data_IF_975398354655
#
_entry.id   IF_975398354655
#
_cell.length_a   1.000
_cell.length_b   1.000
_cell.length_c   1.000
_cell.angle_alpha   90.00
_cell.angle_beta   90.00
_cell.angle_gamma   90.00
#
_symmetry.space_group_name_H-M   'P 1'
#
loop_
_entity.id
_entity.type
_entity.pdbx_description
1 polymer ?
#
# COMPACT_ATOMS: atom_id res chain seq x y z
N UNK A 1 102.57 -43.03 -0.73
CA UNK A 1 101.86 -42.37 -1.45
C UNK A 1 101.14 -41.66 -0.70
N UNK A 2 100.28 -40.87 -1.36
CA UNK A 2 99.24 -39.44 -0.25
C UNK A 2 99.26 -38.97 0.53
N UNK A 3 99.76 -37.48 0.73
CA UNK A 3 99.33 -35.95 0.16
C UNK A 3 98.18 -35.50 1.38
N UNK A 4 98.53 -34.52 2.07
CA UNK A 4 97.57 -33.62 1.92
C UNK A 4 97.37 -33.13 3.83
N UNK A 5 98.03 -32.03 4.44
CA UNK A 5 97.95 -30.37 4.36
C UNK A 5 96.37 -30.24 4.71
N UNK A 6 95.79 -28.81 5.58
CA UNK A 6 96.60 -27.78 5.62
C UNK A 6 95.49 -27.07 6.34
N UNK A 7 95.26 -25.82 7.58
CA UNK A 7 94.27 -25.06 7.79
C UNK A 7 93.13 -24.97 8.79
N UNK A 8 93.15 -24.65 9.91
CA UNK A 8 93.29 -23.62 10.35
C UNK A 8 91.34 -22.67 9.87
N UNK A 9 90.78 -22.49 10.84
CA UNK A 9 90.09 -20.89 11.08
C UNK A 9 89.09 -20.62 12.18
N UNK A 10 89.17 -19.40 12.99
CA UNK A 10 87.84 -18.85 13.58
C UNK A 10 86.69 -18.72 12.94
N UNK A 11 86.00 -19.17 13.87
CA UNK A 11 84.52 -18.26 13.87
C UNK A 11 83.97 -17.27 14.65
N UNK A 12 83.62 -16.06 14.26
CA UNK A 12 83.53 -14.95 14.75
C UNK A 12 81.23 -15.12 14.89
N UNK A 13 81.28 -14.72 15.90
CA UNK A 13 79.42 -14.61 15.86
C UNK A 13 79.35 -13.56 15.67
N UNK A 14 78.68 -13.10 14.80
CA UNK A 14 77.80 -11.56 14.81
C UNK A 14 76.47 -12.13 15.04
N UNK A 15 76.12 -11.18 15.81
CA UNK A 15 74.23 -11.11 16.47
C UNK A 15 73.43 -10.38 15.89
N UNK A 16 72.69 -11.09 14.73
CA UNK A 16 72.21 -9.76 14.46
C UNK A 16 70.66 -9.07 15.11
N UNK A 17 70.32 -8.08 14.97
CA UNK A 17 69.33 -7.46 16.42
C UNK A 17 68.44 -7.10 15.60
N UNK A 18 67.31 -7.69 15.16
CA UNK A 18 65.99 -7.57 14.20
C UNK A 18 65.08 -6.52 15.32
N UNK A 19 65.16 -5.01 15.26
CA UNK A 19 63.95 -4.09 15.22
C UNK A 19 62.69 -4.80 14.71
N UNK A 20 61.81 -4.91 15.45
CA UNK A 20 60.27 -5.33 14.84
C UNK A 20 59.76 -4.04 14.88
N UNK A 21 59.64 -3.29 14.07
CA UNK A 21 58.26 -1.82 14.03
C UNK A 21 57.09 -2.56 13.91
N UNK A 22 56.26 -2.43 14.88
CA UNK A 22 54.90 -2.82 14.40
C UNK A 22 54.19 -1.64 14.25
N UNK A 23 53.48 -1.83 12.70
CA UNK A 23 52.81 -1.14 12.49
C UNK A 23 51.51 -0.99 13.25
N UNK A 24 50.88 -0.32 14.11
CA UNK A 24 49.77 -0.07 14.55
C UNK A 24 48.78 -0.14 13.59
N UNK A 25 47.92 -0.67 12.76
CA UNK A 25 46.53 -0.31 11.84
C UNK A 25 45.50 -0.93 12.61
N UNK A 26 45.30 1.33 13.56
CA UNK A 26 43.94 1.38 13.81
C UNK A 26 42.60 0.79 13.24
N UNK A 27 42.45 0.09 13.51
CA UNK A 27 40.57 -0.89 13.08
C UNK A 27 39.72 0.31 13.23
N UNK A 28 39.14 0.98 12.74
CA UNK A 28 38.15 1.99 12.43
C UNK A 28 36.79 1.01 13.36
N UNK A 29 36.70 1.30 14.79
CA UNK A 29 35.39 0.22 14.93
C UNK A 29 34.13 0.14 14.06
N UNK A 30 34.18 -0.95 13.46
CA UNK A 30 32.59 -1.06 12.53
C UNK A 30 31.40 -0.35 13.41
N UNK A 31 30.98 0.68 12.53
CA UNK A 31 29.42 1.30 13.14
C UNK A 31 28.11 0.07 13.32
N UNK A 32 27.82 -0.04 14.41
CA UNK A 32 26.57 -0.75 14.53
C UNK A 32 25.63 -1.10 13.34
N UNK A 33 25.16 -2.02 12.49
CA UNK A 33 24.54 -1.73 12.02
C UNK A 33 23.08 -1.09 11.75
N UNK A 34 22.72 0.15 11.03
CA UNK A 34 21.62 0.73 11.31
C UNK A 34 20.02 -0.09 11.44
N UNK A 35 18.91 -0.24 12.43
CA UNK A 35 17.73 -1.00 12.48
C UNK A 35 17.19 -0.67 11.10
N UNK A 36 16.88 -1.83 10.69
CA UNK A 36 15.98 -1.55 9.55
C UNK A 36 14.83 -1.54 9.95
N UNK A 37 14.03 -0.31 8.82
CA UNK A 37 13.07 0.56 8.81
C UNK A 37 12.32 -0.19 9.21
N UNK A 38 10.75 0.10 9.78
CA UNK A 38 9.85 -0.47 10.01
C UNK A 38 9.05 -0.29 8.53
N UNK A 39 7.92 -1.21 8.54
CA UNK A 39 7.62 -1.71 7.28
C UNK A 39 6.03 -0.90 7.61
N UNK A 40 5.76 -0.34 6.28
CA UNK A 40 4.71 0.57 6.37
C UNK A 40 4.42 0.37 4.71
N UNK A 41 2.88 0.60 4.64
CA UNK A 41 1.78 0.76 3.72
C UNK A 41 1.02 2.26 3.34
N UNK A 42 1.62 3.07 2.40
CA UNK A 42 0.36 4.11 2.46
C UNK A 42 -0.10 4.22 0.93
N UNK A 43 -1.26 4.91 0.72
CA UNK A 43 -2.03 4.94 -0.36
C UNK A 43 -1.05 6.31 -1.28
N UNK A 44 -1.25 6.17 -2.21
CA UNK A 44 -0.89 7.31 -3.17
C UNK A 44 -1.77 7.91 -3.63
N UNK A 45 -2.17 8.97 -3.87
CA UNK A 45 -3.36 9.56 -3.57
C UNK A 45 -3.34 10.94 -4.42
N UNK A 46 -4.29 12.07 -4.52
CA UNK A 46 -3.97 13.10 -5.64
C UNK A 46 -3.33 13.02 -6.85
N UNK A 47 -3.40 12.27 -7.64
CA UNK A 47 -2.77 12.13 -9.14
C UNK A 47 -1.50 12.11 -8.80
N UNK A 48 -0.99 11.15 -7.55
CA UNK A 48 0.28 10.41 -7.45
C UNK A 48 1.46 11.58 -6.54
N UNK A 49 0.33 13.12 -6.20
CA UNK A 49 1.65 14.08 -5.24
C UNK A 49 1.28 14.31 -4.27
N UNK A 50 0.46 12.96 -3.28
CA UNK A 50 0.24 12.88 -2.10
C UNK A 50 0.83 11.25 -1.33
N UNK A 51 1.08 11.15 -0.68
CA UNK A 51 1.46 9.81 0.28
C UNK A 51 0.76 10.34 1.45
N UNK A 52 -0.13 9.17 1.51
CA UNK A 52 -0.81 8.97 2.97
C UNK A 52 -0.71 7.41 3.96
N UNK A 53 -0.56 7.48 5.09
CA UNK A 53 -0.29 6.47 5.63
C UNK A 53 -1.79 5.24 6.04
N UNK A 54 -1.58 4.42 5.21
CA UNK A 54 -2.51 3.57 5.47
C UNK A 54 -2.24 2.55 7.05
N UNK A 55 -1.07 1.65 7.07
CA UNK A 55 -0.96 1.40 8.39
C UNK A 55 0.63 0.43 8.77
N UNK A 56 1.25 0.59 9.91
CA UNK A 56 2.70 -0.24 9.77
C UNK A 56 2.30 -1.39 9.80
N UNK A 57 2.89 -2.71 9.36
CA UNK A 57 2.88 -3.59 9.48
C UNK A 57 4.18 -4.36 10.14
N UNK A 58 3.53 -4.87 11.48
CA UNK A 58 3.89 -5.45 12.77
C UNK A 58 4.00 -6.73 13.15
N UNK A 59 4.88 -7.76 12.95
CA UNK A 59 4.94 -9.23 12.61
C UNK A 59 3.43 -10.05 11.88
N UNK A 60 3.29 -9.54 11.10
CA UNK A 60 2.09 -9.47 10.22
C UNK A 60 0.62 -9.37 10.52
N UNK A 61 0.44 -8.44 11.25
CA UNK A 61 -0.95 -7.72 11.67
C UNK A 61 -0.52 -6.54 10.95
N UNK A 62 -1.90 -5.52 10.55
CA UNK A 62 -1.72 -3.61 10.54
C UNK A 62 -2.12 -3.12 11.42
N UNK A 63 -1.27 -1.94 11.60
CA UNK A 63 -1.78 -1.42 13.11
C UNK A 63 -1.77 -0.23 12.39
N UNK A 64 -2.58 0.34 12.57
CA UNK A 64 -2.78 2.31 12.68
C UNK A 64 -1.39 3.27 13.01
N UNK A 65 -1.14 3.70 11.97
CA UNK A 65 -0.20 4.66 12.25
C UNK A 65 -0.84 6.01 12.53
N UNK A 66 0.00 6.55 12.79
CA UNK A 66 -0.43 7.96 13.51
C UNK A 66 -1.22 9.20 12.58
N UNK A 67 -2.57 9.77 13.10
CA UNK A 67 -3.50 10.57 12.41
C UNK A 67 -3.19 11.44 12.63
N UNK A 68 -3.61 12.58 11.59
CA UNK A 68 -3.29 14.05 11.66
C UNK A 68 -4.09 14.67 12.93
N UNK A 69 -5.05 14.24 13.76
CA UNK A 69 -5.44 14.39 14.95
C UNK A 69 -4.33 14.29 16.15
N UNK A 70 -4.10 13.43 15.96
CA UNK A 70 -3.11 12.84 16.79
C UNK A 70 -2.02 14.32 17.67
N UNK A 71 -1.05 13.66 18.81
CA UNK A 71 -0.46 14.91 19.30
C UNK A 71 0.80 15.13 18.58
N UNK A 72 1.15 16.24 18.20
CA UNK A 72 2.01 16.92 17.51
C UNK A 72 3.75 16.02 17.74
N UNK A 73 4.13 15.76 19.03
CA UNK A 73 5.07 15.05 19.27
C UNK A 73 5.36 13.73 18.18
N UNK A 74 4.22 12.89 18.15
CA UNK A 74 3.91 11.82 17.62
C UNK A 74 3.65 11.84 15.86
N UNK A 75 3.47 12.88 15.57
CA UNK A 75 3.25 13.10 14.15
C UNK A 75 5.11 13.57 13.58
N UNK A 76 5.68 14.70 14.49
CA UNK A 76 7.18 14.70 14.23
C UNK A 76 8.08 13.69 14.18
N UNK A 77 7.95 12.99 15.40
CA UNK A 77 8.19 11.59 15.29
C UNK A 77 8.01 10.64 14.06
N UNK A 78 6.83 10.27 13.59
CA UNK A 78 6.36 9.62 12.07
C UNK A 78 7.11 10.38 11.02
N UNK A 79 7.00 11.53 10.79
CA UNK A 79 7.63 12.32 9.99
C UNK A 79 8.87 12.09 9.47
N UNK A 80 9.07 12.27 10.35
CA UNK A 80 11.15 11.67 10.79
C UNK A 80 11.39 10.31 10.39
N UNK A 81 10.58 9.65 10.52
CA UNK A 81 10.90 7.80 10.06
C UNK A 81 10.32 7.92 8.94
N UNK A 82 9.06 8.55 8.50
CA UNK A 82 8.87 7.80 7.00
C UNK A 82 8.54 9.32 5.85
N UNK A 83 8.78 10.29 6.69
CA UNK A 83 8.99 11.28 5.45
C UNK A 83 9.73 12.51 5.44
N UNK A 84 11.16 11.47 5.82
CA UNK A 84 12.58 12.35 5.43
C UNK A 84 12.66 12.98 4.16
N UNK A 85 13.51 13.84 3.86
CA UNK A 85 13.54 14.19 2.76
C UNK A 85 14.29 13.02 1.92
N UNK A 86 13.45 12.95 0.30
CA UNK A 86 13.97 11.74 -0.24
C UNK A 86 13.57 10.26 -0.33
N UNK A 87 13.41 10.10 0.99
CA UNK A 87 12.77 8.90 0.92
C UNK A 87 12.13 8.28 0.39
N UNK A 88 12.37 6.70 -0.23
CA UNK A 88 11.47 6.23 -1.31
C UNK A 88 11.01 5.20 -1.08
N UNK A 89 9.53 4.97 -1.60
CA UNK A 89 9.36 3.70 -1.32
C UNK A 89 8.93 2.86 -2.95
N UNK A 90 8.36 2.11 -2.63
CA UNK A 90 7.84 1.10 -4.11
C UNK A 90 6.52 0.82 -4.16
N UNK A 91 6.40 1.94 -5.67
CA UNK A 91 5.01 1.75 -5.78
C UNK A 91 4.55 0.23 -5.80
N UNK A 92 3.23 0.17 -5.80
CA UNK A 92 2.68 -1.19 -6.04
C UNK A 92 1.42 -1.03 -7.00
N UNK A 93 1.50 -1.27 -8.57
CA UNK A 93 0.34 -1.64 -8.84
C UNK A 93 -0.26 -3.04 -9.26
N UNK A 94 -1.74 -3.40 -9.31
CA UNK A 94 -1.82 -4.67 -9.66
C UNK A 94 -1.22 -5.85 -8.61
N UNK A 95 -0.73 -5.38 -7.04
CA UNK A 95 0.23 -6.26 -6.62
C UNK A 95 1.58 -6.58 -6.54
N UNK A 96 2.21 -5.58 -7.52
CA UNK A 96 3.68 -5.77 -7.92
C UNK A 96 4.36 -4.38 -8.15
N UNK A 97 5.43 -4.10 -7.66
CA UNK A 97 6.22 -3.15 -7.84
C UNK A 97 6.42 -2.75 -9.38
N UNK A 98 5.69 -1.58 -9.58
CA UNK A 98 5.39 -0.73 -10.81
C UNK A 98 6.40 0.67 -10.64
N UNK A 99 7.09 0.97 -9.85
CA UNK A 99 7.90 2.14 -9.86
C UNK A 99 8.29 2.68 -8.22
N UNK A 100 8.70 3.56 -8.35
CA UNK A 100 8.74 4.38 -7.03
C UNK A 100 8.18 5.87 -6.74
N UNK A 101 8.25 6.19 -5.26
CA UNK A 101 7.59 7.39 -4.78
C UNK A 101 8.50 7.83 -4.25
N UNK A 102 8.99 9.30 -4.11
CA UNK A 102 9.90 9.86 -3.56
C UNK A 102 9.03 10.75 -2.74
N UNK A 103 9.40 11.28 -1.51
CA UNK A 103 8.86 12.11 -0.68
C UNK A 103 9.74 13.25 -1.17
N UNK A 104 9.26 14.13 -1.10
CA UNK A 104 9.86 15.85 -1.45
C UNK A 104 9.71 16.33 -0.25
N UNK A 105 8.54 17.01 0.64
CA UNK A 105 8.15 17.47 2.11
C UNK A 105 6.86 16.80 2.89
N UNK A 106 7.30 17.16 3.92
CA UNK A 106 6.19 16.78 5.02
C UNK A 106 6.17 17.70 6.21
N UNK A 107 5.21 18.42 6.88
CA UNK A 107 5.31 19.09 7.16
C UNK A 107 4.10 18.91 8.62
N UNK A 108 4.69 18.57 10.19
CA UNK A 108 3.79 18.42 11.08
C UNK A 108 2.93 19.27 11.68
N UNK A 109 3.36 20.50 10.97
CA UNK A 109 2.37 21.91 11.46
C UNK A 109 1.73 22.35 11.18
N UNK A 110 1.60 21.72 9.42
CA UNK A 110 0.47 21.98 8.80
C UNK A 110 -1.08 21.79 9.41
N UNK A 111 -2.10 22.99 9.15
CA UNK A 111 -3.12 22.69 9.77
C UNK A 111 -3.92 21.81 9.48
N UNK A 112 -3.78 21.67 8.15
CA UNK A 112 -5.06 20.39 7.57
C UNK A 112 -3.91 19.27 6.81
N UNK A 113 -3.11 18.66 7.08
CA UNK A 113 -2.20 17.78 6.51
C UNK A 113 -0.93 17.03 7.08
N UNK A 114 -1.28 17.26 8.19
CA UNK A 114 0.23 17.16 9.45
C UNK A 114 0.85 15.94 9.30
N UNK A 115 0.08 14.74 8.62
CA UNK A 115 0.73 13.42 8.63
C UNK A 115 0.79 12.88 6.83
N UNK A 116 0.19 13.51 6.13
CA UNK A 116 0.91 13.76 4.87
C UNK A 116 2.00 14.07 4.18
N UNK A 117 2.42 13.26 3.22
CA UNK A 117 3.93 14.32 2.29
C UNK A 117 3.46 14.39 0.99
N UNK A 118 3.70 15.59 0.56
CA UNK A 118 3.78 15.86 -0.62
C UNK A 118 5.13 14.63 -1.24
N UNK A 119 4.96 14.22 -2.43
CA UNK A 119 5.89 13.45 -3.17
C UNK A 119 5.91 13.50 -4.70
N UNK A 120 7.03 12.82 -5.45
CA UNK A 120 6.91 12.38 -6.70
C UNK A 120 6.62 11.01 -6.87
N UNK A 121 5.85 10.89 -8.07
CA UNK A 121 5.30 9.59 -8.50
C UNK A 121 6.37 8.81 -9.95
N UNK A 122 7.07 8.34 -9.93
CA UNK A 122 7.68 7.56 -10.82
C UNK A 122 7.22 6.66 -11.28
N UNK A 123 6.33 5.92 -12.21
CA UNK A 123 5.94 4.55 -12.77
C UNK A 123 6.25 4.49 -14.19
N UNK A 124 6.22 3.81 -14.77
CA UNK A 124 6.42 3.19 -16.41
C UNK A 124 4.81 2.36 -16.15
N UNK A 125 3.84 1.75 -15.52
CA UNK A 125 2.40 1.39 -15.38
C UNK A 125 1.62 1.78 -15.13
N UNK A 126 1.75 3.04 -14.19
CA UNK A 126 0.41 3.31 -13.89
C UNK A 126 0.80 5.38 -13.91
N UNK A 127 0.10 5.92 -14.19
CA UNK A 127 -0.14 7.00 -13.83
C UNK A 127 -1.43 7.62 -13.20
N UNK A 128 -1.21 7.09 -11.79
CA UNK A 128 -2.14 7.85 -10.10
C UNK A 128 -3.11 9.25 -11.45
N UNK A 129 -4.25 8.93 -11.70
CA UNK A 129 -5.43 10.03 -12.00
C UNK A 129 -7.04 10.11 -11.15
N UNK A 130 -7.32 11.25 -10.53
CA UNK A 130 -9.14 10.82 -9.98
C UNK A 130 -8.95 9.63 -9.46
N UNK A 131 -9.54 8.23 -9.41
CA UNK A 131 -9.50 7.37 -8.53
C UNK A 131 -8.76 6.35 -8.87
N UNK A 132 -8.06 6.34 -9.97
CA UNK A 132 -6.92 5.52 -10.13
C UNK A 132 -5.64 5.92 -9.36
N UNK A 133 -5.86 5.30 -8.48
CA UNK A 133 -4.90 5.15 -7.44
C UNK A 133 -3.77 3.93 -7.00
N UNK A 134 -2.82 4.07 -6.61
CA UNK A 134 -1.94 3.24 -6.39
C UNK A 134 -1.21 3.23 -4.23
N UNK A 135 -0.79 1.23 -4.25
CA UNK A 135 0.07 1.72 -2.89
C UNK A 135 1.17 2.52 -3.49
N UNK A 136 1.86 2.45 -1.92
CA UNK A 136 3.35 2.70 -2.04
C UNK A 136 4.04 1.76 -0.28
N UNK A 137 4.80 1.17 -0.63
CA UNK A 137 5.68 0.44 0.20
C UNK A 137 7.18 0.28 0.72
N UNK A 138 7.47 0.47 1.59
CA UNK A 138 9.11 -0.75 2.36
C UNK A 138 8.76 -1.97 2.64
N UNK A 139 7.59 -2.51 3.07
CA UNK A 139 7.26 -3.97 3.46
C UNK A 139 7.93 -4.93 2.18
N UNK A 140 8.91 -5.97 2.59
CA UNK A 140 9.21 -7.42 1.57
C UNK A 140 8.41 -7.86 1.06
N UNK A 141 8.35 -7.92 -0.19
CA UNK A 141 7.83 -8.91 -1.49
C UNK A 141 8.38 -10.00 -1.09
N UNK A 142 7.68 -11.23 -0.64
CA UNK A 142 7.43 -12.35 -0.11
C UNK A 142 7.67 -13.56 -1.33
N UNK A 143 6.36 -13.13 -2.14
CA UNK A 143 5.83 -13.87 -3.07
C UNK A 143 5.44 -12.87 -4.40
N UNK A 144 5.66 -13.31 -5.74
CA UNK A 144 5.33 -12.36 -7.14
C UNK A 144 3.81 -12.57 -6.77
N UNK A 145 3.39 -11.54 -6.60
CA UNK A 145 1.84 -11.05 -7.32
C UNK A 145 1.59 -11.45 -8.40
N UNK A 146 0.64 -11.32 -9.23
CA UNK A 146 0.17 -11.84 -10.84
C UNK A 146 0.66 -10.61 -11.59
N UNK A 147 0.49 -9.05 -10.90
CA UNK A 147 0.61 -7.76 -11.98
C UNK A 147 -0.62 -7.63 -12.41
N UNK A 148 -1.51 -8.43 -12.28
CA UNK A 148 -2.90 -8.16 -12.80
C UNK A 148 -3.75 -6.92 -12.43
N UNK A 149 -4.07 -5.94 -12.79
CA UNK A 149 -4.48 -4.61 -12.81
C UNK A 149 -5.16 -4.14 -13.75
N UNK A 150 -6.40 -4.19 -14.68
CA UNK A 150 -7.11 -4.39 -15.97
C UNK A 150 -8.42 -3.75 -15.79
N UNK A 151 -8.96 -3.49 -16.46
CA UNK A 151 -10.66 -3.34 -17.02
C UNK A 151 -11.02 -4.29 -17.30
N UNK A 152 -12.36 -4.79 -16.06
CA UNK A 152 -12.94 -6.18 -16.93
C UNK A 152 -13.28 -6.43 -18.34
N UNK A 153 -13.43 -7.64 -18.88
CA UNK A 153 -13.60 -7.73 -19.93
C UNK A 153 -14.93 -7.96 -20.37
N UNK A 154 -15.45 -7.12 -21.61
CA UNK A 154 -17.34 -7.50 -22.04
C UNK A 154 -17.72 -8.31 -21.23
N UNK A 155 -17.32 -9.70 -21.16
CA UNK A 155 -18.61 -10.66 -20.34
C UNK A 155 -18.33 -10.59 -19.00
N UNK A 156 -17.38 -10.19 -18.26
CA UNK A 156 -17.26 -10.26 -17.00
C UNK A 156 -17.95 -8.82 -16.47
N UNK A 157 -18.12 -7.97 -17.61
CA UNK A 157 -19.07 -7.18 -17.02
C UNK A 157 -20.39 -7.06 -17.23
N UNK A 158 -20.92 -8.00 -18.35
CA UNK A 158 -22.19 -8.00 -17.94
C UNK A 158 -23.11 -9.07 -17.32
N UNK A 159 -21.66 -10.11 -16.60
CA UNK A 159 -22.34 -10.86 -15.70
C UNK A 159 -22.38 -10.26 -14.39
N UNK A 160 -21.84 -9.21 -14.05
CA UNK A 160 -21.32 -8.35 -13.10
C UNK A 160 -22.80 -7.55 -12.90
N UNK A 161 -23.25 -6.94 -13.76
CA UNK A 161 -24.48 -5.81 -14.09
C UNK A 161 -25.36 -6.35 -13.13
N UNK A 162 -25.52 -7.68 -13.67
CA UNK A 162 -26.76 -9.07 -13.56
C UNK A 162 -26.67 -9.02 -11.92
N UNK A 163 -25.62 -9.41 -11.47
CA UNK A 163 -25.02 -9.57 -9.78
C UNK A 163 -25.64 -7.83 -9.23
N UNK A 164 -25.13 -7.17 -9.95
CA UNK A 164 -25.25 -5.54 -9.16
C UNK A 164 -27.10 -5.43 -8.91
N UNK A 165 -27.54 -5.77 -9.87
CA UNK A 165 -28.63 -5.32 -9.70
C UNK A 165 -29.42 -5.84 -8.78
N UNK A 166 -28.90 -7.39 -8.75
CA UNK A 166 -29.42 -8.30 -7.80
C UNK A 166 -29.30 -8.45 -6.28
N UNK A 167 -28.23 -7.60 -6.16
CA UNK A 167 -27.69 -7.55 -5.02
C UNK A 167 -28.68 -5.75 -4.49
N UNK A 168 -28.54 -4.51 -5.19
CA UNK A 168 -29.53 -3.62 -4.72
C UNK A 168 -31.07 -4.63 -4.60
N UNK A 169 -31.57 -5.35 -5.47
CA UNK A 169 -33.22 -5.30 -5.38
C UNK A 169 -33.24 -6.90 -4.14
N UNK A 170 -32.03 -7.16 -3.16
CA UNK A 170 -32.31 -7.78 -2.64
C UNK A 170 -32.63 -7.31 -1.38
N UNK A 171 -31.99 -5.42 -1.75
CA UNK A 171 -32.05 -4.85 -0.03
C UNK A 171 -33.30 -4.20 -0.60
N UNK A 172 -34.32 -4.43 -1.55
CA UNK A 172 -35.58 -3.45 -2.17
C UNK A 172 -34.85 -2.23 -2.45
N UNK A 173 -33.79 -2.06 -3.30
CA UNK A 173 -33.34 -0.86 -3.60
C UNK A 173 -33.61 -0.94 -5.64
N UNK A 174 -34.74 -0.14 -6.13
CA UNK A 174 -34.79 0.02 -7.67
C UNK A 174 -34.14 0.39 -8.10
N UNK A 175 -33.13 0.02 -9.26
CA UNK A 175 -32.14 0.73 -9.79
C UNK A 175 -32.81 1.26 -11.44
N UNK A 176 -33.17 2.35 -11.55
CA UNK A 176 -33.63 3.26 -12.37
C UNK A 176 -32.22 3.79 -13.48
N UNK A 177 -30.94 4.14 -12.58
CA UNK A 177 -29.60 4.39 -12.95
C UNK A 177 -28.64 3.68 -12.34
N UNK A 178 -27.51 3.06 -13.22
CA UNK A 178 -26.64 2.39 -11.90
C UNK A 178 -25.38 2.87 -12.33
N UNK A 179 -24.84 3.67 -11.95
CA UNK A 179 -23.37 4.36 -11.77
C UNK A 179 -22.00 3.85 -10.83
N UNK A 180 -21.22 3.89 -11.86
CA UNK A 180 -19.97 3.26 -11.06
C UNK A 180 -18.87 4.46 -11.27
N UNK A 181 -18.03 4.06 -10.05
CA UNK A 181 -16.71 5.01 -10.43
C UNK A 181 -15.60 4.01 -10.58
N UNK A 182 -15.64 2.70 -10.15
CA UNK A 182 -14.41 1.81 -10.31
C UNK A 182 -15.15 0.24 -10.47
N UNK A 183 -14.36 -0.20 -11.65
CA UNK A 183 -14.35 -1.97 -11.80
C UNK A 183 -13.47 -2.41 -12.32
N UNK A 184 -12.62 -2.97 -11.34
CA UNK A 184 -11.37 -3.43 -11.93
C UNK A 184 -11.49 -5.44 -11.39
N UNK A 185 -10.39 -5.67 -12.60
CA UNK A 185 -10.58 -6.63 -12.49
C UNK A 185 -8.76 -7.18 -12.21
N UNK A 186 -8.38 -8.36 -10.68
CA UNK A 186 -7.19 -8.33 -10.45
C UNK A 186 -7.32 -9.91 -10.04
N UNK A 187 -6.00 -10.53 -9.71
CA UNK A 187 -5.62 -11.87 -9.58
C UNK A 187 -4.76 -11.50 -8.34
N UNK A 188 -5.33 -11.90 -7.17
CA UNK A 188 -4.58 -11.92 -5.77
C UNK A 188 -4.31 -13.32 -5.52
N UNK A 189 -4.33 -14.04 -5.91
CA UNK A 189 -3.32 -15.52 -5.78
C UNK A 189 -3.08 -16.04 -6.93
N UNK A 190 -3.01 -15.65 -7.65
CA UNK A 190 -1.99 -15.95 -9.02
C UNK A 190 -2.74 -16.91 -10.11
N UNK A 191 -3.89 -17.37 -9.49
CA UNK A 191 -4.68 -18.40 -10.16
C UNK A 191 -5.24 -18.51 -11.51
N UNK A 192 -5.02 -17.28 -12.25
CA UNK A 192 -5.66 -16.33 -13.18
C UNK A 192 -6.95 -16.48 -13.82
N UNK A 193 -8.19 -16.81 -12.90
CA UNK A 193 -8.92 -16.07 -12.18
C UNK A 193 -8.45 -14.66 -11.73
N UNK A 194 -9.57 -13.83 -12.08
CA UNK A 194 -9.89 -12.41 -11.58
C UNK A 194 -10.82 -12.37 -10.58
N UNK A 195 -10.62 -11.45 -9.67
CA UNK A 195 -11.42 -10.97 -8.51
C UNK A 195 -11.46 -9.65 -8.94
N UNK A 196 -13.11 -9.46 -9.52
CA UNK A 196 -13.83 -8.21 -9.56
C UNK A 196 -13.90 -7.37 -8.60
N UNK A 197 -13.29 -6.69 -8.38
CA UNK A 197 -13.59 -5.08 -7.32
C UNK A 197 -14.42 -4.18 -7.59
N UNK A 198 -15.09 -3.33 -6.99
CA UNK A 198 -16.30 -2.65 -7.71
C UNK A 198 -17.01 -1.45 -6.96
N UNK A 199 -17.30 -0.46 -7.09
CA UNK A 199 -17.89 0.54 -6.42
C UNK A 199 -19.01 1.32 -7.36
N UNK A 200 -20.02 0.77 -6.83
CA UNK A 200 -21.49 1.19 -7.58
C UNK A 200 -22.57 2.19 -6.85
N UNK A 201 -23.49 3.11 -7.21
CA UNK A 201 -24.37 3.54 -6.66
C UNK A 201 -25.52 3.48 -8.02
N UNK A 202 -26.46 4.26 -6.94
CA UNK A 202 -28.02 4.41 -7.62
C UNK A 202 -28.89 5.64 -7.14
N UNK A 203 -29.06 6.29 -7.59
CA UNK A 203 -30.23 7.55 -7.31
C UNK A 203 -31.16 7.19 -7.03
N UNK A 204 -31.31 6.35 -5.89
CA UNK A 204 -33.00 6.06 -6.06
C UNK A 204 -33.65 7.31 -5.47
N UNK A 205 -33.57 8.38 -5.09
CA UNK A 205 -34.61 9.39 -4.98
C UNK A 205 -33.31 11.13 -5.13
N UNK A 206 -33.99 11.75 -5.34
CA UNK A 206 -33.41 13.42 -5.80
C UNK A 206 -32.00 13.58 -4.33
N UNK A 207 -32.50 13.18 -3.59
CA UNK A 207 -31.67 13.38 -2.06
C UNK A 207 -30.85 12.49 -1.47
N UNK A 208 -31.06 11.31 -1.94
CA UNK A 208 -30.29 10.32 -1.28
C UNK A 208 -29.84 9.31 -2.81
N UNK A 209 -27.95 8.51 -2.27
CA UNK A 209 -28.08 7.78 -2.85
C UNK A 209 -27.29 6.33 -1.94
N UNK A 210 -27.69 5.59 -2.82
CA UNK A 210 -27.10 4.19 -2.03
C UNK A 210 -25.94 3.93 -2.58
N UNK A 211 -24.89 3.33 -2.15
CA UNK A 211 -23.42 3.14 -2.55
C UNK A 211 -23.62 1.51 -2.46
N UNK A 212 -23.10 0.97 -2.97
CA UNK A 212 -22.27 -0.33 -3.19
C UNK A 212 -20.63 -0.86 -2.92
N UNK A 213 -20.45 -1.20 -2.12
CA UNK A 213 -18.79 -1.87 -2.50
C UNK A 213 -18.69 -2.98 -3.06
N UNK A 214 -18.48 -4.10 -3.29
CA UNK A 214 -18.33 -5.40 -3.63
C UNK A 214 -17.04 -5.81 -3.73
N UNK A 215 -16.57 -7.40 -3.49
CA UNK A 215 -15.67 -8.00 -3.97
C UNK A 215 -16.37 -9.35 -4.75
N UNK A 216 -16.27 -9.58 -6.13
CA UNK A 216 -16.84 -10.69 -6.72
C UNK A 216 -15.50 -12.00 -6.99
N UNK A 217 -15.84 -13.08 -6.77
CA UNK A 217 -15.09 -14.02 -6.99
C UNK A 217 -15.64 -15.20 -8.34
N UNK A 218 -14.74 -15.76 -8.95
CA UNK A 218 -15.45 -16.85 -9.64
C UNK A 218 -15.30 -18.32 -9.02
N UNK A 219 -16.20 -18.62 -9.65
CA UNK A 219 -16.44 -19.81 -8.88
C UNK A 219 -16.02 -21.13 -9.29
N UNK A 220 -15.95 -22.30 -8.97
CA UNK A 220 -15.44 -23.70 -9.50
C UNK A 220 -16.28 -23.70 -11.08
N UNK A 221 -17.55 -23.96 -10.85
CA UNK A 221 -18.54 -23.20 -11.89
C UNK A 221 -18.44 -22.30 -13.23
N UNK A 222 -17.54 -21.37 -13.39
CA UNK A 222 -17.10 -20.57 -13.98
C UNK A 222 -17.55 -19.44 -13.87
N UNK A 223 -18.58 -19.04 -13.00
CA UNK A 223 -19.39 -18.19 -13.21
C UNK A 223 -19.34 -17.42 -11.86
N UNK A 224 -19.28 -16.02 -12.03
CA UNK A 224 -19.09 -15.04 -10.86
C UNK A 224 -19.79 -15.04 -9.81
N UNK A 225 -19.73 -14.69 -8.52
CA UNK A 225 -20.68 -14.29 -7.12
C UNK A 225 -19.33 -13.29 -6.12
N UNK A 226 -20.74 -12.41 -5.99
CA UNK A 226 -20.53 -11.34 -5.04
C UNK A 226 -19.94 -12.18 -3.51
N UNK A 227 -18.62 -11.98 -3.15
CA UNK A 227 -18.66 -12.56 -1.97
C UNK A 227 -18.16 -12.23 -0.64
N UNK A 228 -18.00 -10.74 -1.13
CA UNK A 228 -18.75 -9.73 -0.24
C UNK A 228 -19.62 -8.17 -0.49
N UNK A 229 -19.97 -7.78 -0.28
CA UNK A 229 -20.91 -6.72 -0.11
C UNK A 229 -21.14 -5.68 0.69
N UNK A 230 -21.03 -4.32 0.81
CA UNK A 230 -21.03 -2.98 1.69
C UNK A 230 -22.30 -2.35 1.06
N UNK A 231 -23.27 -1.73 1.71
CA UNK A 231 -24.25 -1.41 0.98
C UNK A 231 -24.86 -0.13 2.21
N UNK A 232 -24.50 0.91 1.46
CA UNK A 232 -25.76 1.88 2.38
C UNK A 232 -26.31 2.98 1.78
N UNK A 233 -27.18 3.66 2.65
CA UNK A 233 -27.97 4.52 1.88
C UNK A 233 -27.72 5.97 3.09
N UNK A 234 -27.09 6.75 1.93
CA UNK A 234 -26.84 8.39 2.33
C UNK A 234 -27.40 9.06 2.09
N UNK A 235 -28.35 9.85 2.87
CA UNK A 235 -29.59 11.09 2.59
C UNK A 235 -28.73 12.51 2.35
N UNK A 236 -29.07 13.76 1.79
CA UNK A 236 -28.84 14.65 1.77
C UNK A 236 -28.28 15.23 3.70
N UNK A 237 -28.86 14.95 4.21
CA UNK A 237 -28.56 15.53 5.72
C UNK A 237 -27.71 14.70 6.59
N UNK A 238 -27.37 13.36 5.93
CA UNK A 238 -26.08 13.01 5.91
C UNK A 238 -24.86 13.62 5.54
N UNK A 239 -25.03 14.08 4.48
CA UNK A 239 -23.53 14.93 3.92
C UNK A 239 -23.33 16.13 4.85
N UNK A 240 -22.12 16.34 5.14
CA UNK A 240 -21.38 17.60 6.02
C UNK A 240 -21.30 18.71 5.52
N UNK A 241 -21.85 18.89 3.77
CA UNK A 241 -22.00 20.27 3.57
C UNK A 241 -23.22 20.47 3.09
N UNK A 242 -24.57 19.41 3.08
CA UNK A 242 -25.65 19.72 2.82
C UNK A 242 -26.18 18.83 1.31
N UNK A 243 -24.84 18.68 0.57
CA UNK A 243 -24.30 18.67 -1.20
C UNK A 243 -24.88 17.34 -1.19
N UNK A 244 -26.07 16.96 -1.90
CA UNK A 244 -25.66 15.28 -2.15
C UNK A 244 -24.87 15.11 -3.35
N UNK A 245 -24.78 15.92 -4.27
CA UNK A 245 -23.82 15.81 -5.47
C UNK A 245 -22.98 15.89 -5.49
N UNK A 246 -21.89 15.44 -4.17
CA UNK A 246 -20.91 15.44 -3.86
C UNK A 246 -20.38 13.96 -3.86
N UNK A 247 -21.47 12.99 -3.52
CA UNK A 247 -21.30 11.95 -3.72
C UNK A 247 -21.16 11.11 -5.17
N UNK A 248 -21.84 11.70 -5.98
CA UNK A 248 -21.10 11.74 -7.34
C UNK A 248 -20.03 11.78 -7.91
N UNK A 249 -19.26 12.20 -7.06
CA UNK A 249 -17.86 13.05 -7.33
C UNK A 249 -16.90 11.67 -6.51
N UNK A 250 -17.44 10.50 -5.73
CA UNK A 250 -16.79 9.82 -5.00
C UNK A 250 -16.95 10.09 -3.69
N UNK A 251 -17.11 11.08 -3.12
CA UNK A 251 -16.87 11.55 -1.53
C UNK A 251 -18.26 9.98 -1.08
N UNK A 252 -17.54 9.95 -0.09
CA UNK A 252 -18.11 8.52 0.48
C UNK A 252 -17.85 6.97 0.18
N UNK A 253 -17.80 7.33 -1.31
CA UNK A 253 -17.32 5.85 -1.60
C UNK A 253 -16.31 5.28 -1.35
N UNK A 254 -16.46 4.06 -1.01
CA UNK A 254 -15.34 3.06 -1.03
C UNK A 254 -14.73 2.53 -2.49
N UNK A 255 -13.52 2.84 -2.03
CA UNK A 255 -12.86 2.97 -3.76
C UNK A 255 -11.52 1.82 -3.73
N UNK A 256 -11.19 1.09 -4.70
CA UNK A 256 -9.75 0.14 -4.78
C UNK A 256 -8.62 1.41 -4.82
N UNK A 257 -7.33 1.00 -3.99
CA UNK A 257 -6.58 1.39 -3.92
C UNK A 257 -5.65 0.74 -4.82
N UNK A 258 -5.60 -0.80 -4.39
CA UNK A 258 -4.82 -1.94 -5.23
C UNK A 258 -4.84 -3.15 -4.25
N UNK A 259 -3.96 -4.09 -4.81
CA UNK A 259 -4.11 -5.20 -4.04
C UNK A 259 -2.26 -5.19 -3.30
N UNK A 260 -2.11 -6.05 -2.30
CA UNK A 260 -0.67 -6.27 -1.80
C UNK A 260 -1.02 -7.77 -1.03
N UNK A 261 0.19 -8.54 -0.51
CA UNK A 261 0.62 -9.19 -0.09
C UNK A 261 1.40 -9.18 1.26
N UNK A 262 0.65 -8.44 2.07
CA UNK A 262 1.83 -7.73 2.94
C UNK A 262 2.82 -9.14 3.60
N UNK A 263 1.25 -10.24 4.17
CA UNK A 263 1.96 -11.16 5.40
C UNK A 263 2.34 -12.12 4.44
N UNK A 264 1.98 -12.28 3.41
CA UNK A 264 3.22 -13.08 2.30
C UNK A 264 2.91 -14.75 2.46
N UNK A 265 1.44 -14.83 2.83
CA UNK A 265 0.55 -16.53 2.36
C UNK A 265 0.60 -16.45 1.23
N UNK A 266 0.50 -15.41 -0.11
CA UNK A 266 0.73 -15.89 -1.24
C UNK A 266 -1.22 -15.29 -1.77
N UNK A 267 -1.70 -14.92 -1.03
CA UNK A 267 -2.94 -14.23 -1.36
C UNK A 267 -2.97 -12.64 -1.00
N UNK A 268 -2.90 -11.94 -2.16
CA UNK A 268 -3.08 -9.99 -2.10
C UNK A 268 -4.46 -9.80 -0.74
N UNK A 269 -3.93 -9.23 0.01
CA UNK A 269 -4.97 -8.52 0.79
C UNK A 269 -5.50 -7.06 -0.67
N UNK A 270 -6.77 -6.65 -0.34
CA UNK A 270 -7.30 -5.66 -0.73
C UNK A 270 -7.20 -4.66 -0.23
N UNK A 271 -6.76 -3.78 -0.56
CA UNK A 271 -6.84 -1.93 0.14
C UNK A 271 -7.61 -1.27 -0.63
N UNK A 272 -8.58 -0.15 0.03
CA UNK A 272 -9.72 0.79 -0.30
C UNK A 272 -9.07 1.65 0.46
N UNK A 273 -10.20 3.11 0.34
CA UNK A 273 -10.20 4.27 0.26
C UNK A 273 -11.25 4.77 0.13
N UNK A 274 -11.51 5.45 1.15
CA UNK A 274 -12.67 6.30 1.29
C UNK A 274 -12.82 7.65 1.66
N UNK A 275 -12.98 8.33 0.43
CA UNK A 275 -12.86 9.89 0.56
C UNK A 275 -13.91 10.26 1.57
N UNK A 276 -13.52 10.93 2.99
CA UNK A 276 -14.63 11.75 3.59
C UNK A 276 -14.57 13.44 3.59
N UNK A 277 -15.70 14.13 3.64
CA UNK A 277 -15.35 15.66 3.85
C UNK A 277 -13.94 16.06 4.66
N UNK A 278 -14.34 14.93 5.71
CA UNK A 278 -12.67 15.62 6.69
C UNK A 278 -11.86 13.90 6.54
N UNK A 279 -10.33 14.37 6.51
CA UNK A 279 -9.75 13.22 6.24
C UNK A 279 -10.46 11.80 5.42
N UNK A 280 -9.89 10.81 5.69
CA UNK A 280 -9.74 9.41 4.99
C UNK A 280 -9.82 8.56 5.43
N UNK A 281 -11.22 7.37 4.99
CA UNK A 281 -10.74 6.15 5.90
C UNK A 281 -10.20 4.99 4.72
N UNK A 282 -9.43 4.35 5.82
CA UNK A 282 -8.98 2.89 4.81
C UNK A 282 -9.38 1.74 5.10
N UNK A 283 -9.65 0.68 4.19
CA UNK A 283 -10.30 -0.77 4.70
C UNK A 283 -9.33 -1.32 3.87
N UNK A 284 -8.73 -2.65 4.46
CA UNK A 284 -7.78 -3.55 3.72
C UNK A 284 -9.00 -5.24 4.20
N UNK A 285 -8.95 -6.16 2.93
CA UNK A 285 -9.91 -7.32 2.99
C UNK A 285 -8.88 -8.46 2.81
N UNK A 286 -8.84 -9.46 3.64
CA UNK A 286 -8.07 -10.64 3.05
C UNK A 286 -9.40 -11.65 2.99
N UNK A 287 -8.79 -12.39 1.99
CA UNK A 287 -9.42 -13.48 1.87
C UNK A 287 -9.36 -15.20 2.99
N UNK A 288 -10.24 -15.76 3.91
CA UNK A 288 -10.11 -16.63 4.59
C UNK A 288 -11.11 -17.72 4.49
N UNK A 289 -10.67 -18.72 4.19
CA UNK A 289 -11.45 -19.99 3.99
C UNK A 289 -12.72 -19.76 3.03
N UNK A 290 -12.11 -18.55 2.11
CA UNK A 290 -13.16 -18.53 0.93
C UNK A 290 -14.53 -17.87 0.73
N UNK A 291 -13.61 -16.62 1.83
CA UNK A 291 -14.56 -15.39 2.10
C UNK A 291 -13.40 -13.83 2.57
N UNK A 292 -14.11 -13.12 2.01
CA UNK A 292 -13.44 -11.64 2.16
C UNK A 292 -13.90 -10.73 3.21
N UNK A 293 -12.96 -10.84 4.56
CA UNK A 293 -13.25 -10.51 5.65
C UNK A 293 -12.33 -9.22 5.61
N UNK A 294 -12.81 -8.03 6.34
CA UNK A 294 -12.29 -7.35 6.72
C UNK A 294 -10.85 -6.94 7.95
N UNK A 295 -10.20 -7.23 7.66
CA UNK A 295 -8.95 -7.66 8.75
C UNK A 295 -8.36 -6.19 9.44
N UNK A 296 -8.30 -4.73 8.78
CA UNK A 296 -8.12 -3.94 9.04
C UNK A 296 -9.09 -2.52 8.86
N UNK A 297 -9.71 -1.38 9.70
CA UNK A 297 -10.04 -0.42 9.49
C UNK A 297 -9.32 0.58 10.15
N UNK A 298 -9.03 1.34 9.25
CA UNK A 298 -8.23 3.29 9.79
C UNK A 298 -8.45 4.07 8.94
N UNK A 299 -8.40 5.42 10.00
CA UNK A 299 -8.79 6.19 9.22
C UNK A 299 -7.51 7.37 9.40
N UNK A 300 -7.50 8.05 8.89
CA UNK A 300 -6.68 9.72 9.04
C UNK A 300 -7.34 11.13 8.70
N UNK A 301 -7.22 11.65 9.46
CA UNK A 301 -7.56 13.07 9.87
C UNK A 301 -7.03 13.93 9.22
N UNK A 302 -7.17 14.90 8.17
CA UNK A 302 -7.03 15.92 7.81
C UNK A 302 -8.25 16.91 7.46
N UNK A 303 -7.74 17.72 6.70
CA UNK A 303 -9.24 18.98 6.38
C UNK A 303 -9.50 18.34 4.93
N UNK A 304 -11.25 18.67 4.95
CA UNK A 304 -11.60 18.48 3.37
C UNK A 304 -10.88 19.48 2.16
N UNK A 305 -11.47 18.77 1.37
CA UNK A 305 -11.43 19.73 -0.19
C UNK A 305 -11.85 21.72 -0.44
#
# INVERSE_FOLDING_TARGET
MSLRSLFANFAALTAVVFAAVSFGYAQRAATAPKPAPRPMIFAVLNDGVSLEPIALVEKKELKAPVSGSDELSLIQAFNREFYGAKQTYRVIFGGTNAGTVTVNSADASAECAKNVASVTTTSTRVTPKGHLMALATNAAVSKQASGTRRMPTWPERNELDVLIRAEFAKNSVPVTKLDYHNLTALDVDNDKKAELVGSFWVENEPKARTLLFFIAEKGSDGKYSISHSDLRTINEDEVLNGEISVLDDGVYHELLLDVFDYDGDGVAEVFTFVRAFEGSGFNVYKRTDGKWTKVFEGSNYHCGF
#
